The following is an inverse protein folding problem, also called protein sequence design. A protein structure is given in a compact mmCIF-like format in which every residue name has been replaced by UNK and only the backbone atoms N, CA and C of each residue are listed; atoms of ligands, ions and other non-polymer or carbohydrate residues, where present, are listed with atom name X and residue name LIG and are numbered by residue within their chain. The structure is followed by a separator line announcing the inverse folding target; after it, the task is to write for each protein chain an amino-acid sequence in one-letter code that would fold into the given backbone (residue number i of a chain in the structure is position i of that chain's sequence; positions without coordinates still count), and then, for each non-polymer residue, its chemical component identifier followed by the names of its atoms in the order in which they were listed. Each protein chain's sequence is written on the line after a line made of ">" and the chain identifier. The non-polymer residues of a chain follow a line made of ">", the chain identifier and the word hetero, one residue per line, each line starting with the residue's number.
data_IF_138444548752
#
_entry.id   IF_138444548752
#
_cell.length_a   1.000
_cell.length_b   1.000
_cell.length_c   1.000
_cell.angle_alpha   90.00
_cell.angle_beta   90.00
_cell.angle_gamma   90.00
#
_symmetry.space_group_name_H-M   'P 1'
#
loop_
_entity.id
_entity.type
_entity.pdbx_description
1 polymer ?
#
# COMPACT_ATOMS: atom_id res chain seq x y z
N UNK A 1 -18.79 16.58 -3.14
CA UNK A 1 -17.42 15.83 -3.37
C UNK A 1 -15.99 16.55 -3.44
N UNK A 2 -15.09 15.40 -2.89
CA UNK A 2 -13.34 16.07 -2.14
C UNK A 2 -12.43 15.21 -3.23
N UNK A 3 -11.68 15.58 -3.07
CA UNK A 3 -10.55 14.99 -3.74
C UNK A 3 -9.61 14.53 -2.34
N UNK A 4 -9.26 13.22 -2.24
CA UNK A 4 -8.33 12.54 -0.74
C UNK A 4 -7.22 12.03 -1.18
N UNK A 5 -6.73 11.85 -0.70
CA UNK A 5 -5.47 11.20 -0.78
C UNK A 5 -5.24 10.75 0.44
N UNK A 6 -4.68 8.98 0.78
CA UNK A 6 -4.64 8.44 1.58
C UNK A 6 -3.34 7.67 1.41
N UNK A 7 -2.56 8.22 2.44
CA UNK A 7 -0.90 8.13 2.49
C UNK A 7 -0.21 6.82 3.97
N UNK A 8 -0.06 5.62 2.84
CA UNK A 8 0.79 4.73 4.00
C UNK A 8 2.11 5.18 3.72
N UNK A 9 2.91 5.93 4.89
CA UNK A 9 3.99 6.97 4.45
C UNK A 9 5.37 5.75 4.93
N UNK A 10 6.44 5.99 4.44
CA UNK A 10 7.53 4.73 4.50
C UNK A 10 7.90 4.78 5.92
N UNK A 11 7.84 3.80 6.25
CA UNK A 11 8.42 3.14 7.87
C UNK A 11 9.69 2.78 8.00
N UNK A 12 10.78 3.21 9.07
CA UNK A 12 11.69 2.35 9.05
C UNK A 12 11.15 1.20 10.18
N UNK A 13 10.91 -0.10 9.53
CA UNK A 13 10.52 -1.41 10.37
C UNK A 13 11.54 -2.74 10.93
N UNK A 14 11.74 -2.73 12.06
CA UNK A 14 13.05 -3.52 11.95
C UNK A 14 12.40 -5.28 11.68
N UNK A 15 10.65 -5.31 11.94
CA UNK A 15 10.31 -6.69 11.41
C UNK A 15 9.79 -6.52 10.39
N UNK A 16 9.88 -6.42 9.36
CA UNK A 16 9.34 -6.36 7.74
C UNK A 16 9.06 -7.81 7.69
N UNK A 17 7.73 -8.22 7.24
CA UNK A 17 7.12 -9.48 6.58
C UNK A 17 5.86 -8.58 5.67
N UNK A 18 5.90 -9.92 5.16
CA UNK A 18 5.27 -9.32 3.61
C UNK A 18 3.68 -8.96 3.80
N UNK A 19 2.98 -9.75 4.88
CA UNK A 19 1.44 -9.43 5.16
C UNK A 19 1.83 -8.04 6.11
N UNK A 20 2.85 -7.00 6.60
CA UNK A 20 2.67 -5.99 7.50
C UNK A 20 2.85 -5.33 6.21
N UNK A 21 2.82 -5.23 5.24
CA UNK A 21 3.03 -4.15 3.98
C UNK A 21 2.03 -4.10 3.53
N UNK A 22 0.64 -4.51 3.46
CA UNK A 22 -0.79 -3.96 2.72
C UNK A 22 -0.93 -2.69 3.67
N UNK A 23 -1.57 -1.84 2.97
CA UNK A 23 -2.42 -0.78 3.55
C UNK A 23 -3.90 -1.00 4.32
N UNK A 24 -4.40 -2.32 4.42
CA UNK A 24 -5.92 -2.80 4.46
C UNK A 24 -6.31 -1.39 5.17
N UNK A 25 -5.97 -0.91 5.86
CA UNK A 25 -6.51 -0.24 7.12
C UNK A 25 -7.21 1.32 6.31
N UNK A 26 -6.23 1.47 5.30
CA UNK A 26 -6.59 2.66 3.96
C UNK A 26 -7.62 2.57 2.74
N UNK A 27 -7.60 1.02 3.04
CA UNK A 27 -8.35 0.37 1.73
C UNK A 27 -9.95 0.40 2.21
N UNK A 28 -9.99 -0.18 3.46
CA UNK A 28 -11.55 0.46 4.46
C UNK A 28 -11.76 1.51 4.28
N UNK A 29 -10.95 2.52 4.30
CA UNK A 29 -11.81 4.24 4.67
C UNK A 29 -11.82 4.61 2.95
N UNK A 30 -10.84 3.87 2.01
CA UNK A 30 -10.82 4.25 0.72
C UNK A 30 -12.17 3.93 0.12
N UNK A 31 -12.97 3.10 0.61
CA UNK A 31 -13.74 2.19 -0.12
C UNK A 31 -15.18 2.98 0.61
N UNK A 32 -15.41 3.22 1.81
CA UNK A 32 -16.44 4.04 2.67
C UNK A 32 -16.52 5.39 1.76
N UNK A 33 -15.61 6.18 1.98
CA UNK A 33 -15.20 7.67 1.15
C UNK A 33 -15.86 7.47 -0.99
N UNK A 34 -15.30 6.48 -1.25
CA UNK A 34 -15.73 6.23 -2.20
C UNK A 34 -17.80 5.87 -2.70
N UNK A 35 -17.77 5.11 -1.29
CA UNK A 35 -19.24 4.97 -1.73
C UNK A 35 -20.43 6.46 -1.34
N UNK A 36 -19.10 7.51 -0.31
CA UNK A 36 -19.80 8.32 -0.67
C UNK A 36 -19.20 9.44 -1.44
N UNK A 37 -19.18 8.84 -2.68
CA UNK A 37 -18.82 10.15 -4.05
C UNK A 37 -17.91 10.61 -3.69
N UNK A 38 -16.84 10.42 -2.89
CA UNK A 38 -15.52 11.19 -3.00
C UNK A 38 -14.85 10.63 -3.90
N UNK A 39 -13.89 11.68 -4.25
CA UNK A 39 -12.77 11.10 -5.27
C UNK A 39 -11.50 10.91 -4.31
N UNK A 40 -11.05 9.09 -4.33
CA UNK A 40 -10.50 8.93 -3.43
C UNK A 40 -8.78 8.03 -3.89
N UNK A 41 -7.92 8.24 -3.97
CA UNK A 41 -6.16 8.01 -4.25
C UNK A 41 -6.06 7.08 -2.96
N UNK A 42 -5.09 6.48 -2.77
CA UNK A 42 -4.02 5.66 -2.07
C UNK A 42 -2.49 5.62 -2.83
N UNK A 43 -1.87 6.20 -1.75
CA UNK A 43 -0.47 6.19 -1.98
C UNK A 43 0.51 5.33 -0.93
N UNK A 44 0.76 4.78 -1.69
CA UNK A 44 1.53 2.80 -0.70
C UNK A 44 3.32 4.02 -0.86
N UNK A 45 3.52 4.40 -0.06
CA UNK A 45 5.11 4.61 -0.19
C UNK A 45 6.03 3.65 0.55
N UNK A 46 5.32 2.44 1.39
CA UNK A 46 6.03 1.41 2.33
C UNK A 46 5.93 0.73 1.22
N UNK A 47 5.57 0.06 0.43
CA UNK A 47 5.20 -0.74 -1.06
C UNK A 47 6.87 -1.25 -1.18
N UNK A 48 7.84 -2.15 -0.94
CA UNK A 48 9.20 -2.64 -1.18
C UNK A 48 9.62 -2.92 -2.43
N UNK A 49 8.55 -2.35 -3.96
CA UNK A 49 8.09 -3.17 -5.07
C UNK A 49 7.61 -4.58 -5.13
N UNK A 50 7.52 -4.93 -6.07
CA UNK A 50 6.74 -5.78 -6.62
C UNK A 50 7.79 -7.17 -6.18
N UNK A 51 7.21 -7.94 -5.64
CA UNK A 51 8.51 -9.29 -5.41
C UNK A 51 9.43 -9.91 -6.91
N UNK A 52 10.40 -9.60 -7.37
CA UNK A 52 10.94 -10.71 -8.83
C UNK A 52 11.60 -11.88 -8.19
N UNK A 53 10.94 -12.43 -9.50
CA UNK A 53 11.23 -13.89 -9.52
C UNK A 53 12.50 -13.89 -10.23
N UNK A 54 13.67 -14.01 -9.56
CA UNK A 54 15.16 -14.23 -10.10
C UNK A 54 15.46 -15.38 -10.84
N UNK A 55 16.04 -15.97 -11.68
CA UNK A 55 17.13 -17.46 -11.89
C UNK A 55 17.68 -17.87 -11.45
N UNK A 56 17.69 -19.03 -10.50
CA UNK A 56 18.96 -19.57 -9.96
C UNK A 56 20.05 -19.16 -10.42
N UNK A 57 21.33 -19.06 -9.49
CA UNK A 57 22.66 -18.33 -9.99
C UNK A 57 23.43 -19.65 -10.96
N UNK A 58 24.05 -19.76 -11.85
CA UNK A 58 24.84 -20.77 -12.36
C UNK A 58 25.48 -21.09 -11.29
N UNK A 59 26.24 -22.66 -11.41
CA UNK A 59 26.71 -23.79 -10.61
C UNK A 59 28.12 -23.35 -10.41
#
# INVERSE_FOLDING_TARGET
>A
MMKILLINPPIEDFYQTEIRQEPLGLEYLAAVLQQQSHQVKILDALASGKKRVIPLPPQ
#
